data_IF_135007571777
#
_entry.id   IF_135007571777
#
_cell.length_a   1.000
_cell.length_b   1.000
_cell.length_c   1.000
_cell.angle_alpha   90.00
_cell.angle_beta   90.00
_cell.angle_gamma   90.00
#
_symmetry.space_group_name_H-M   'P 1'
#
loop_
_entity.id
_entity.type
_entity.pdbx_description
1 polymer ?
#
# COMPACT_ATOMS: atom_id res chain seq x y z
N UNK A 1 15.29 -1.60 1.21
CA UNK A 1 14.60 -2.37 0.61
C UNK A 1 13.36 -2.29 2.22
N UNK A 2 12.24 -2.86 2.63
CA UNK A 2 11.64 -2.88 3.36
C UNK A 2 10.89 -4.09 3.98
N UNK A 3 10.42 -4.72 4.96
CA UNK A 3 9.45 -5.66 5.02
C UNK A 3 8.80 -4.85 6.72
N UNK A 4 7.32 -5.68 6.68
CA UNK A 4 6.37 -5.06 7.68
C UNK A 4 5.88 -6.33 8.26
N UNK A 5 5.76 -6.28 9.73
CA UNK A 5 5.38 -7.89 10.08
C UNK A 5 4.46 -6.84 11.63
N UNK A 6 3.43 -7.56 11.25
CA UNK A 6 1.80 -6.90 12.04
C UNK A 6 2.21 -5.50 11.93
N UNK A 7 1.89 -4.41 11.13
CA UNK A 7 1.94 -3.37 11.18
C UNK A 7 0.72 -2.58 11.53
N UNK A 8 -0.37 -3.46 11.74
CA UNK A 8 -1.28 -2.62 12.14
C UNK A 8 -1.72 -3.02 14.04
N UNK A 9 -0.68 -3.76 14.38
CA UNK A 9 -0.75 -4.15 16.16
C UNK A 9 0.01 -3.08 16.97
N UNK A 10 -0.34 -2.85 18.29
CA UNK A 10 0.66 -2.28 19.30
C UNK A 10 1.79 -2.29 19.33
N UNK A 11 2.71 -3.65 18.71
CA UNK A 11 3.95 -4.16 18.94
C UNK A 11 4.42 -4.28 17.39
N UNK A 12 4.31 -3.15 16.38
CA UNK A 12 4.76 -3.87 15.14
C UNK A 12 6.39 -3.80 14.73
N UNK A 13 6.91 -4.36 14.18
CA UNK A 13 8.46 -4.33 13.58
C UNK A 13 8.63 -4.18 11.81
N UNK A 14 9.55 -3.23 11.70
CA UNK A 14 9.87 -2.40 10.52
C UNK A 14 10.97 -2.46 10.50
N UNK A 15 11.33 -3.46 9.08
CA UNK A 15 12.95 -3.79 8.79
C UNK A 15 12.87 -3.02 7.72
N UNK A 16 13.76 -2.19 7.28
CA UNK A 16 14.56 -1.44 6.45
C UNK A 16 15.99 -1.08 6.85
N UNK A 17 16.34 -0.83 5.18
CA UNK A 17 18.03 -0.65 5.16
C UNK A 17 18.04 -1.26 3.03
N UNK A 18 19.67 -0.84 2.93
CA UNK A 18 20.52 -0.95 2.03
C UNK A 18 20.55 -2.22 1.67
N UNK A 19 20.22 -3.32 2.44
CA UNK A 19 20.09 -4.63 1.82
C UNK A 19 19.06 -4.97 1.19
N UNK A 20 19.87 -5.89 0.10
CA UNK A 20 18.60 -6.77 -0.28
C UNK A 20 18.79 -8.01 -0.02
N UNK A 21 17.64 -8.52 0.26
CA UNK A 21 17.01 -9.73 0.74
C UNK A 21 17.61 -10.71 -0.38
N UNK A 22 19.04 -10.87 -0.47
CA UNK A 22 20.32 -11.73 -1.01
C UNK A 22 21.32 -12.18 -0.54
N UNK A 23 21.80 -13.56 -0.67
CA UNK A 23 22.93 -14.47 -0.44
C UNK A 23 24.20 -13.32 -0.70
N UNK A 24 24.67 -12.45 -1.69
CA UNK A 24 25.39 -11.74 -1.92
C UNK A 24 25.79 -10.45 -0.49
N UNK A 25 24.23 -9.91 -0.72
CA UNK A 25 24.21 -8.84 0.25
C UNK A 25 24.39 -9.33 1.70
N UNK A 26 24.57 -10.46 2.25
CA UNK A 26 24.96 -10.77 3.39
C UNK A 26 26.17 -11.46 3.12
N UNK A 27 27.01 -11.17 2.45
CA UNK A 27 28.56 -11.96 2.67
C UNK A 27 29.66 -10.93 2.21
N UNK A 28 29.30 -10.28 1.16
CA UNK A 28 29.95 -9.57 0.26
C UNK A 28 29.84 -7.81 0.06
N UNK A 29 28.89 -7.42 0.70
CA UNK A 29 28.24 -5.69 0.53
C UNK A 29 28.42 -5.45 1.74
N UNK A 30 29.18 -3.85 1.99
CA UNK A 30 28.83 -3.12 3.05
C UNK A 30 27.84 -2.49 3.10
N UNK A 31 26.44 -3.47 3.53
CA UNK A 31 25.07 -2.99 3.85
C UNK A 31 24.42 -2.87 5.12
N UNK A 32 23.84 -1.94 5.49
CA UNK A 32 23.41 -1.59 6.95
C UNK A 32 21.59 -2.17 6.60
N UNK A 33 21.22 -2.92 7.91
CA UNK A 33 19.64 -2.65 8.28
C UNK A 33 19.50 -2.40 9.57
N UNK A 34 18.12 -1.51 9.21
CA UNK A 34 17.72 -1.40 10.89
C UNK A 34 16.32 -2.39 11.14
N UNK A 35 16.35 -2.81 12.30
CA UNK A 35 14.59 -2.88 13.12
C UNK A 35 14.62 -2.49 13.79
N UNK A 36 13.35 -1.66 13.80
CA UNK A 36 12.65 -1.09 14.59
C UNK A 36 11.50 -1.30 14.97
N UNK A 37 11.03 -1.80 16.30
CA UNK A 37 10.23 -2.45 17.15
C UNK A 37 9.27 -1.46 18.16
N UNK A 38 8.43 -1.79 17.98
CA UNK A 38 6.96 -1.11 18.94
C UNK A 38 6.86 0.64 18.69
N UNK A 39 7.20 0.74 17.15
CA UNK A 39 7.06 2.16 16.99
C UNK A 39 5.75 2.09 15.77
N UNK A 40 4.56 2.25 16.23
CA UNK A 40 3.30 2.70 15.46
C UNK A 40 3.68 3.56 14.74
N UNK A 41 4.30 4.86 14.69
CA UNK A 41 4.07 5.71 13.84
C UNK A 41 5.22 5.29 12.20
N UNK A 42 6.33 4.91 12.62
CA UNK A 42 7.14 4.08 11.84
C UNK A 42 6.39 3.40 10.41
N UNK A 43 5.57 2.43 11.60
CA UNK A 43 4.87 1.15 10.81
C UNK A 43 3.73 1.88 9.87
N UNK A 44 3.01 2.91 10.21
CA UNK A 44 2.41 3.55 9.46
C UNK A 44 2.86 4.02 8.43
N UNK A 45 3.61 5.24 8.51
CA UNK A 45 4.34 5.44 7.36
C UNK A 45 4.77 4.74 6.10
N UNK A 46 5.89 3.28 6.46
CA UNK A 46 5.76 2.23 5.87
C UNK A 46 4.46 1.69 5.48
N UNK A 47 3.72 1.59 6.27
CA UNK A 47 2.21 0.98 5.69
C UNK A 47 1.89 1.30 4.30
N UNK A 48 1.84 2.75 4.40
CA UNK A 48 1.42 4.04 3.74
C UNK A 48 1.91 3.57 2.53
N UNK A 49 3.08 3.65 2.52
CA UNK A 49 4.46 3.78 1.16
C UNK A 49 3.78 2.07 0.49
N UNK A 50 3.98 0.85 1.39
CA UNK A 50 3.48 -0.23 0.84
C UNK A 50 2.38 -0.43 -0.39
N UNK A 51 1.05 0.31 0.27
CA UNK A 51 0.26 0.35 -0.38
C UNK A 51 -0.16 1.39 -1.35
N UNK A 52 0.73 2.23 -1.11
CA UNK A 52 1.30 3.49 -3.06
C UNK A 52 1.50 2.36 -3.91
N UNK A 53 2.77 1.43 -3.42
CA UNK A 53 3.57 0.96 -4.55
C UNK A 53 2.62 0.50 -5.00
N UNK A 54 1.91 -1.12 -3.92
CA UNK A 54 0.60 -1.87 -4.28
C UNK A 54 -0.34 -1.55 -5.31
N UNK A 55 -0.95 -0.25 -4.86
CA UNK A 55 -2.06 0.16 -6.12
C UNK A 55 -1.44 0.61 -7.52
N UNK A 56 -0.26 1.43 -7.29
CA UNK A 56 0.63 1.55 -8.35
C UNK A 56 0.85 0.20 -9.69
N UNK A 57 1.27 -0.78 -8.86
CA UNK A 57 1.55 -1.57 -9.91
C UNK A 57 0.24 -2.56 -10.11
N UNK A 58 -0.87 -2.65 -9.42
CA UNK A 58 -2.22 -3.53 -9.42
C UNK A 58 -2.95 -3.09 -10.21
N UNK A 59 -3.18 -1.91 -10.29
CA UNK A 59 -4.26 -0.60 -11.18
C UNK A 59 -2.83 -1.48 -13.12
N UNK A 60 -1.62 -1.08 -13.44
CA UNK A 60 -0.77 -1.39 -14.21
C UNK A 60 -0.69 -3.01 -14.56
N UNK A 61 -1.01 -4.07 -13.50
CA UNK A 61 -1.68 -4.95 -13.59
C UNK A 61 -2.94 -5.27 -14.20
N UNK A 62 -3.42 -5.00 -14.31
CA UNK A 62 -5.39 -4.95 -14.49
C UNK A 62 -5.09 -4.14 -15.74
N UNK A 63 -4.40 -3.08 -16.60
CA UNK A 63 -4.72 -2.60 -17.46
C UNK A 63 -3.47 -3.30 -18.14
N UNK A 64 -2.70 -4.27 -18.09
CA UNK A 64 -1.75 -4.82 -19.32
C UNK A 64 -2.66 -6.35 -19.40
N UNK A 65 -3.10 -6.95 -18.30
CA UNK A 65 -4.53 -8.08 -18.74
C UNK A 65 -5.45 -7.59 -19.62
N UNK A 66 -6.26 -6.77 -18.97
CA UNK A 66 -6.90 -6.20 -20.44
C UNK A 66 -6.62 -5.91 -21.57
N UNK A 67 -5.36 -5.26 -21.70
CA UNK A 67 -4.82 -5.19 -23.15
C UNK A 67 -4.75 -7.13 -23.62
N UNK A 68 -3.87 -7.35 -22.89
CA UNK A 68 -3.57 -8.83 -23.61
C UNK A 68 -5.10 -9.72 -23.84
N UNK A 69 -6.04 -9.45 -23.58
CA UNK A 69 -7.68 -10.52 -23.58
C UNK A 69 -8.61 -9.47 -24.61
N UNK A 70 -8.04 -8.34 -24.71
CA UNK A 70 -9.30 -7.50 -26.15
C UNK A 70 -8.42 -7.37 -27.47
N UNK A 71 -7.07 -7.69 -27.91
CA UNK A 71 -6.32 -7.45 -28.79
C UNK A 71 -7.01 -5.88 -29.06
N UNK A 72 -6.22 -5.37 -30.08
CA UNK A 72 -6.17 -4.00 -30.59
C UNK A 72 -7.79 -3.31 -30.87
N UNK A 73 -9.09 -3.94 -29.87
CA UNK A 73 -9.90 -2.92 -29.98
C UNK A 73 -10.03 -1.73 -29.09
N UNK A 74 -10.56 -0.36 -29.96
CA UNK A 74 -10.10 0.30 -29.20
C UNK A 74 -10.88 0.61 -28.14
N UNK A 75 -10.34 1.13 -26.39
CA UNK A 75 -10.70 1.59 -25.42
C UNK A 75 -11.66 1.98 -25.97
N UNK A 76 -13.20 1.70 -25.59
CA UNK A 76 -14.20 2.85 -24.43
C UNK A 76 -13.67 3.59 -23.35
N UNK A 77 -13.39 4.66 -23.58
CA UNK A 77 -12.68 5.47 -22.45
C UNK A 77 -13.22 5.04 -20.77
N UNK A 78 -12.45 4.40 -20.04
CA UNK A 78 -13.36 4.09 -18.76
C UNK A 78 -13.57 6.27 -18.38
N UNK A 79 -14.92 6.64 -19.04
CA UNK A 79 -15.05 8.27 -18.40
C UNK A 79 -15.15 8.19 -16.84
N UNK A 80 -14.53 9.33 -16.38
CA UNK A 80 -15.01 9.71 -15.18
C UNK A 80 -16.49 9.43 -14.63
N UNK A 81 -16.83 8.96 -13.96
CA UNK A 81 -18.09 9.01 -13.30
C UNK A 81 -18.68 10.30 -12.90
N UNK A 82 -19.33 11.20 -13.77
CA UNK A 82 -19.78 12.19 -12.90
C UNK A 82 -20.24 12.70 -11.42
N UNK A 83 -20.84 11.15 -10.86
CA UNK A 83 -21.83 11.00 -9.58
C UNK A 83 -20.28 10.37 -8.80
N UNK A 84 -21.45 10.06 -7.84
CA UNK A 84 -20.05 9.85 -6.25
C UNK A 84 -20.60 8.07 -6.04
N UNK A 85 -21.13 7.80 -7.32
CA UNK A 85 -21.30 6.61 -7.38
C UNK A 85 -20.09 5.32 -7.07
N UNK A 86 -18.91 5.49 -7.35
CA UNK A 86 -17.88 5.24 -7.19
C UNK A 86 -17.34 4.90 -6.00
N UNK A 87 -18.02 6.39 -4.93
CA UNK A 87 -17.42 5.63 -3.28
C UNK A 87 -18.29 4.43 -2.44
N UNK A 88 -19.50 3.89 -2.66
CA UNK A 88 -20.62 3.28 -2.40
C UNK A 88 -19.96 2.16 -2.14
N UNK A 89 -18.39 2.04 -2.95
CA UNK A 89 -17.96 -0.01 -2.57
C UNK A 89 -16.90 0.20 -0.98
N UNK A 90 -16.78 1.83 -0.64
CA UNK A 90 -16.11 1.81 0.42
C UNK A 90 -16.72 2.25 1.70
N UNK A 91 -18.00 2.44 1.68
CA UNK A 91 -19.25 2.35 2.95
C UNK A 91 -19.93 1.03 2.69
N UNK A 92 -19.87 -0.32 2.35
CA UNK A 92 -20.30 -1.75 2.40
C UNK A 92 -19.65 -2.06 3.82
N UNK A 93 -20.13 -2.56 4.90
CA UNK A 93 -20.47 -2.89 5.96
C UNK A 93 -19.23 -4.14 5.70
N UNK A 94 -17.53 -4.63 6.77
CA UNK A 94 -17.04 -5.55 6.61
C UNK A 94 -15.78 -5.81 4.86
N UNK A 95 -16.40 -4.84 4.18
CA UNK A 95 -15.38 -4.75 3.07
C UNK A 95 -14.33 -4.62 3.52
N UNK A 96 -13.07 -5.17 2.24
CA UNK A 96 -12.19 -4.75 2.34
C UNK A 96 -11.83 -3.06 1.66
N UNK A 97 -12.64 -2.72 1.41
CA UNK A 97 -12.38 -1.44 0.61
C UNK A 97 -13.14 -0.52 1.97
N UNK A 98 -14.27 -0.65 2.34
CA UNK A 98 -14.33 -0.29 4.29
C UNK A 98 -13.31 -0.12 4.73
N UNK A 99 -12.43 -1.26 5.25
CA UNK A 99 -11.40 -1.55 6.46
C UNK A 99 -10.35 -0.82 5.79
N UNK A 100 -10.21 -0.37 4.14
CA UNK A 100 -8.90 0.24 3.80
C UNK A 100 -9.49 1.97 3.73
N UNK A 101 -10.34 2.03 3.97
CA UNK A 101 -11.16 4.10 3.49
C UNK A 101 -11.01 4.29 5.36
N UNK A 102 -11.02 3.39 6.43
CA UNK A 102 -11.08 3.57 8.03
C UNK A 102 -9.35 3.66 8.30
N UNK A 103 -8.85 2.86 7.53
CA UNK A 103 -7.15 2.81 7.84
C UNK A 103 -6.21 3.73 7.41
N UNK A 104 -6.79 4.28 6.14
CA UNK A 104 -6.01 5.51 5.85
C UNK A 104 -6.87 6.59 5.94
N UNK A 105 -8.20 6.61 6.16
CA UNK A 105 -9.13 7.67 6.32
C UNK A 105 -8.56 8.78 7.74
N UNK A 106 -8.18 10.01 8.02
CA UNK A 106 -8.36 10.42 9.19
C UNK A 106 -9.29 10.58 9.46
N UNK A 107 -9.45 10.43 10.88
CA UNK A 107 -10.98 10.75 11.37
C UNK A 107 -10.57 12.16 11.59
N UNK A 108 -11.99 13.30 11.26
CA UNK A 108 -11.83 14.35 11.13
C UNK A 108 -12.00 15.09 12.26
N UNK A 109 -12.24 14.17 13.83
CA UNK A 109 -12.59 14.71 14.70
C UNK A 109 -11.05 14.28 15.41
N UNK A 110 -10.00 13.69 14.95
CA UNK A 110 -8.48 13.89 15.65
C UNK A 110 -7.66 15.15 15.06
N UNK A 111 -7.29 15.99 16.42
CA UNK A 111 -6.38 17.02 16.74
C UNK A 111 -5.00 16.91 16.04
N UNK A 112 -4.59 17.92 14.94
CA UNK A 112 -3.13 17.90 14.67
C UNK A 112 -2.51 17.21 15.67
N UNK A 113 -1.61 16.25 15.47
CA UNK A 113 -0.50 16.44 16.28
C UNK A 113 0.61 17.44 16.42
N UNK A 114 1.26 18.10 17.52
CA UNK A 114 2.26 18.97 17.17
C UNK A 114 3.46 19.59 16.25
#
# INVERSE_FOLDING_TARGET
>A
KFMLIDPLSDNPTVISGSANFSEASTTKNDENMLVIKGDTRVADIYLGEFFRLFSHFYFRYIVNRQKAKRGSEKRKGSYLKPDDSWTRRYYKPGSIKEKQRLLFGRDPNQPLEP
#
